data_IF_760363863692
#
_entry.id   IF_760363863692
#
_cell.length_a   1.000
_cell.length_b   1.000
_cell.length_c   1.000
_cell.angle_alpha   90.00
_cell.angle_beta   90.00
_cell.angle_gamma   90.00
#
_symmetry.space_group_name_H-M   'P 1'
#
loop_
_entity.id
_entity.type
_entity.pdbx_description
1 polymer ?
#
# COMPACT_ATOMS: atom_id res chain seq x y z
N UNK A 1 -8.91 -25.40 34.42
CA UNK A 1 -8.08 -24.82 35.32
C UNK A 1 -7.95 -23.73 35.21
N UNK A 2 -8.63 -22.94 35.78
CA UNK A 2 -8.45 -21.72 35.64
C UNK A 2 -6.96 -20.67 36.47
N UNK A 3 -6.31 -19.73 35.74
CA UNK A 3 -5.58 -18.92 36.58
C UNK A 3 -5.72 -17.41 36.26
N UNK A 4 -6.01 -17.10 37.27
CA UNK A 4 -7.21 -15.38 37.05
C UNK A 4 -5.67 -14.16 38.02
N UNK A 5 -5.60 -13.01 37.83
CA UNK A 5 -5.27 -12.31 38.66
C UNK A 5 -4.16 -11.38 37.91
N UNK A 6 -3.73 -10.12 38.62
CA UNK A 6 -4.49 -9.03 38.67
C UNK A 6 -4.13 -7.70 38.00
N UNK A 7 -5.59 -6.81 38.09
CA UNK A 7 -5.82 -5.38 37.94
C UNK A 7 -5.12 -4.61 39.17
N UNK A 8 -4.83 -3.98 39.62
CA UNK A 8 -4.62 -2.39 40.32
C UNK A 8 -2.67 -2.14 40.29
N UNK A 9 -2.55 -0.75 40.63
CA UNK A 9 -3.28 0.45 40.46
C UNK A 9 -2.30 1.65 40.65
N UNK A 10 -2.78 2.91 40.17
CA UNK A 10 -2.08 4.32 40.21
C UNK A 10 -1.35 4.35 41.69
N UNK A 11 -0.26 5.27 41.52
CA UNK A 11 -0.38 6.43 41.71
C UNK A 11 1.18 7.39 42.25
N UNK A 12 1.68 8.26 41.83
CA UNK A 12 2.14 9.61 42.35
C UNK A 12 3.78 9.92 42.15
N UNK A 13 4.45 10.44 41.44
CA UNK A 13 5.30 11.39 42.03
C UNK A 13 5.06 12.64 41.24
N UNK A 14 5.01 13.89 42.44
CA UNK A 14 5.27 14.98 42.32
C UNK A 14 6.36 15.85 42.99
N UNK A 15 6.85 16.33 42.58
CA UNK A 15 7.94 17.65 42.74
C UNK A 15 9.61 17.60 43.35
N UNK A 16 9.96 18.26 43.12
CA UNK A 16 11.30 19.26 43.58
C UNK A 16 12.91 18.42 44.46
N UNK A 17 13.88 18.72 43.95
CA UNK A 17 15.00 19.07 44.89
C UNK A 17 15.65 20.11 43.82
N UNK A 18 15.69 21.31 44.62
CA UNK A 18 16.93 22.03 44.02
C UNK A 18 18.41 22.20 44.97
N UNK A 19 19.34 22.31 44.35
CA UNK A 19 20.93 22.88 44.97
C UNK A 19 21.24 22.51 45.95
N UNK A 20 22.59 22.21 45.40
CA UNK A 20 24.22 23.05 46.27
C UNK A 20 25.28 22.27 46.04
N UNK A 21 26.27 22.74 46.33
CA UNK A 21 27.98 22.47 46.64
C UNK A 21 28.95 22.25 46.15
N UNK A 22 29.18 23.20 44.96
CA UNK A 22 30.92 24.09 44.98
C UNK A 22 32.03 23.50 44.74
N UNK A 23 33.05 23.57 44.12
CA UNK A 23 34.20 24.23 44.05
C UNK A 23 35.90 22.96 44.13
N UNK A 24 36.47 22.87 43.18
CA UNK A 24 37.56 23.08 43.34
C UNK A 24 38.07 23.34 41.61
N UNK A 25 39.07 24.07 41.01
CA UNK A 25 40.07 25.03 40.88
C UNK A 25 40.66 24.28 40.17
N UNK A 26 41.06 25.56 39.01
CA UNK A 26 41.96 25.51 37.80
C UNK A 26 42.02 26.49 37.17
N UNK A 27 42.90 27.87 37.16
CA UNK A 27 42.63 28.65 36.16
C UNK A 27 43.75 28.62 35.24
N UNK A 28 43.61 28.77 33.64
CA UNK A 28 44.74 29.31 32.87
C UNK A 28 44.24 30.36 32.28
N UNK A 29 45.00 32.10 32.73
CA UNK A 29 44.22 33.17 31.74
C UNK A 29 44.22 32.74 30.34
N UNK A 30 43.98 33.96 29.46
CA UNK A 30 43.40 33.68 27.92
C UNK A 30 44.80 34.38 27.37
N UNK A 31 44.79 33.85 25.95
CA UNK A 31 45.26 34.69 25.33
C UNK A 31 44.48 35.38 24.25
N UNK A 32 44.04 36.76 23.85
CA UNK A 32 43.19 36.94 23.43
C UNK A 32 42.99 37.10 21.45
N UNK A 33 41.85 36.39 21.25
CA UNK A 33 41.47 36.61 20.14
C UNK A 33 39.82 36.55 19.82
N UNK A 34 38.87 38.13 20.33
CA UNK A 34 37.84 37.91 20.50
C UNK A 34 37.35 38.37 18.69
N UNK A 35 37.09 37.67 18.33
CA UNK A 35 36.29 37.67 17.22
C UNK A 35 34.66 37.33 17.48
N UNK A 36 33.67 38.23 17.38
CA UNK A 36 32.44 37.75 18.23
C UNK A 36 31.80 37.07 17.16
N UNK A 37 30.92 36.06 17.88
CA UNK A 37 30.00 35.25 17.24
C UNK A 37 29.50 35.73 16.25
N UNK A 38 29.65 35.63 15.04
CA UNK A 38 29.04 35.66 13.37
C UNK A 38 27.68 35.38 14.02
N UNK A 39 26.34 36.03 14.01
CA UNK A 39 25.08 36.41 14.10
C UNK A 39 24.85 35.28 12.91
N UNK A 40 24.16 34.43 13.37
CA UNK A 40 23.56 33.17 12.28
C UNK A 40 22.72 34.12 11.29
N UNK A 41 22.78 34.43 10.06
CA UNK A 41 22.12 35.04 8.96
C UNK A 41 21.26 34.43 8.40
N UNK A 42 19.89 35.46 9.15
CA UNK A 42 18.76 34.64 8.56
C UNK A 42 18.70 34.37 7.59
N UNK A 43 17.78 32.55 7.59
CA UNK A 43 17.23 32.21 6.24
C UNK A 43 15.90 33.26 6.39
N UNK A 44 16.28 33.65 5.24
CA UNK A 44 14.84 34.62 5.23
C UNK A 44 13.82 33.31 5.23
N UNK A 45 13.11 33.47 6.40
CA UNK A 45 11.66 32.64 6.83
C UNK A 45 10.11 32.69 5.23
N UNK A 46 10.73 31.63 5.23
CA UNK A 46 9.58 31.59 3.49
C UNK A 46 8.46 32.10 4.19
N UNK A 47 7.83 33.51 3.66
CA UNK A 47 6.70 33.85 4.34
C UNK A 47 5.13 33.13 4.13
N UNK A 48 5.08 32.55 3.58
CA UNK A 48 4.42 31.01 3.31
C UNK A 48 4.42 30.09 4.37
N UNK A 49 5.38 29.95 4.97
CA UNK A 49 5.52 28.74 6.20
C UNK A 49 4.74 29.37 7.22
N UNK A 50 3.90 28.12 7.92
CA UNK A 50 3.30 28.09 9.37
C UNK A 50 3.56 27.17 10.29
N UNK A 51 3.84 25.79 9.71
CA UNK A 51 4.03 24.83 10.71
C UNK A 51 4.40 23.97 10.55
N UNK A 52 5.32 22.89 11.26
CA UNK A 52 5.72 21.32 10.70
C UNK A 52 4.62 20.56 11.79
N UNK A 53 4.42 19.48 11.26
CA UNK A 53 3.93 18.14 11.77
C UNK A 53 4.62 16.93 11.75
N UNK A 54 5.32 16.42 12.71
CA UNK A 54 6.12 14.86 12.34
C UNK A 54 4.98 13.98 12.94
N UNK A 55 4.95 12.62 12.04
CA UNK A 55 4.39 11.64 12.65
C UNK A 55 4.93 10.21 12.05
N UNK A 56 4.99 9.15 12.63
CA UNK A 56 5.10 7.63 11.78
C UNK A 56 4.29 7.39 10.74
N UNK A 57 4.78 7.50 9.25
CA UNK A 57 4.33 6.56 8.24
C UNK A 57 3.89 5.64 8.54
N UNK A 58 2.88 4.87 8.43
CA UNK A 58 2.76 3.42 8.40
C UNK A 58 2.69 2.92 7.41
N UNK A 59 2.95 3.14 5.92
CA UNK A 59 3.31 2.38 4.93
C UNK A 59 4.79 2.06 4.84
N UNK A 60 5.74 2.78 5.54
CA UNK A 60 7.48 2.96 5.76
C UNK A 60 7.93 2.15 6.74
N UNK A 61 7.06 3.05 7.90
CA UNK A 61 7.49 3.02 9.47
C UNK A 61 8.59 3.84 9.97
N UNK A 62 8.52 4.63 9.36
CA UNK A 62 9.94 5.73 9.07
C UNK A 62 9.01 6.98 9.06
N UNK A 63 9.77 8.06 10.47
CA UNK A 63 9.30 9.47 10.33
C UNK A 63 9.15 10.31 8.71
N UNK A 64 7.97 10.66 8.44
CA UNK A 64 7.70 11.69 7.47
C UNK A 64 7.04 12.96 8.39
N UNK A 65 7.40 14.34 8.38
CA UNK A 65 7.13 15.71 8.66
C UNK A 65 6.33 16.21 7.44
N UNK A 66 5.03 17.06 7.61
CA UNK A 66 4.43 17.49 7.00
C UNK A 66 4.66 19.28 7.10
N UNK A 67 5.46 20.00 6.30
CA UNK A 67 5.21 21.59 6.25
C UNK A 67 3.87 22.28 5.90
N UNK A 68 3.51 22.99 6.55
CA UNK A 68 2.18 23.60 6.33
C UNK A 68 2.45 24.91 5.63
N UNK A 69 2.48 24.87 4.34
CA UNK A 69 2.89 26.03 3.20
C UNK A 69 1.58 26.52 2.84
N UNK A 70 1.32 28.13 2.69
CA UNK A 70 0.44 29.20 1.95
C UNK A 70 -0.72 29.36 2.78
N UNK A 71 -0.85 30.62 2.28
CA UNK A 71 -2.49 31.68 2.78
C UNK A 71 -3.57 30.96 3.66
N UNK A 72 -4.05 30.25 3.25
CA UNK A 72 -4.60 29.48 4.11
C UNK A 72 -4.66 28.26 4.85
N UNK A 73 -3.17 28.20 5.50
CA UNK A 73 -3.01 27.61 6.50
C UNK A 73 -3.00 28.83 7.77
N UNK A 74 -4.12 28.19 8.39
CA UNK A 74 -3.04 29.42 10.13
C UNK A 74 -2.72 28.24 10.88
N UNK A 75 -2.26 28.19 11.65
CA UNK A 75 -1.63 27.79 12.99
C UNK A 75 -2.55 26.70 13.68
N UNK A 76 -3.65 27.39 13.57
CA UNK A 76 -5.05 26.33 14.47
C UNK A 76 -5.57 25.73 13.47
N UNK A 77 -5.48 25.68 11.92
CA UNK A 77 -5.90 24.86 11.22
C UNK A 77 -5.02 23.70 10.97
N UNK A 78 -3.64 24.17 10.68
CA UNK A 78 -2.62 23.15 11.12
C UNK A 78 -2.34 22.50 12.35
N UNK A 79 -2.57 22.56 13.35
CA UNK A 79 -2.43 21.88 14.51
C UNK A 79 -3.75 20.77 14.20
N UNK A 80 -5.35 21.19 14.26
CA UNK A 80 -6.21 20.06 13.65
C UNK A 80 -5.95 19.39 13.08
N UNK A 81 -5.32 19.46 11.72
CA UNK A 81 -4.70 18.65 10.27
C UNK A 81 -3.55 17.69 10.92
N UNK A 82 -3.13 18.24 12.11
CA UNK A 82 -1.93 17.57 12.77
C UNK A 82 -2.01 16.23 13.52
N UNK A 83 -3.17 16.35 13.77
CA UNK A 83 -4.49 15.78 15.09
C UNK A 83 -4.93 14.44 14.48
N UNK A 84 -4.56 14.45 13.10
CA UNK A 84 -5.44 13.11 11.79
C UNK A 84 -4.42 12.99 10.93
N UNK A 85 -2.82 13.76 11.18
CA UNK A 85 -1.94 13.48 9.95
C UNK A 85 -1.81 12.38 8.79
N UNK A 86 -2.11 11.60 9.51
CA UNK A 86 -2.29 9.89 8.80
C UNK A 86 -2.93 8.97 9.69
N UNK A 87 -3.92 8.63 8.83
CA UNK A 87 -5.23 7.27 9.51
C UNK A 87 -5.58 7.58 10.77
N UNK A 88 -6.20 9.49 11.07
CA UNK A 88 -6.71 9.55 12.15
C UNK A 88 -5.60 9.57 13.36
N UNK A 89 -3.94 9.35 13.01
CA UNK A 89 -3.48 9.09 14.61
C UNK A 89 -2.65 11.01 13.97
N UNK A 90 -2.54 11.17 15.54
CA UNK A 90 -1.51 12.28 15.77
C UNK A 90 -0.55 12.32 15.78
N UNK A 91 0.23 13.32 15.02
CA UNK A 91 1.49 13.97 14.59
C UNK A 91 1.79 14.64 16.13
N UNK A 92 3.27 15.20 15.72
CA UNK A 92 4.01 16.11 16.87
C UNK A 92 4.00 17.38 16.00
N UNK A 93 2.92 18.33 16.42
CA UNK A 93 2.79 19.99 16.05
C UNK A 93 3.93 20.29 16.55
N UNK A 94 4.57 20.92 15.60
CA UNK A 94 5.87 22.59 15.99
C UNK A 94 5.34 23.82 15.19
N UNK A 95 5.13 25.02 16.08
CA UNK A 95 4.91 26.20 14.91
C UNK A 95 6.45 27.05 14.45
N UNK A 96 6.03 27.37 13.60
CA UNK A 96 7.29 27.90 12.96
C UNK A 96 8.78 27.37 12.97
N UNK A 97 8.89 26.24 12.94
CA UNK A 97 9.74 25.07 12.57
C UNK A 97 9.71 24.27 11.41
N UNK A 98 10.78 24.51 10.33
CA UNK A 98 10.47 23.52 9.38
C UNK A 98 10.91 22.13 9.65
N UNK A 99 10.63 20.90 8.53
CA UNK A 99 10.86 19.83 8.83
C UNK A 99 12.26 19.96 8.70
N UNK A 100 12.79 18.85 9.45
CA UNK A 100 14.46 18.79 9.70
C UNK A 100 14.67 16.93 9.79
N UNK A 101 15.27 16.40 9.14
CA UNK A 101 15.84 15.15 8.74
C UNK A 101 17.50 15.31 9.07
N UNK A 102 17.90 14.11 9.41
CA UNK A 102 19.35 14.25 9.02
C UNK A 102 19.90 13.48 7.47
N UNK A 103 18.86 12.18 7.23
CA UNK A 103 18.71 11.82 6.33
C UNK A 103 17.53 11.63 5.46
N UNK A 104 17.43 12.70 4.88
CA UNK A 104 16.22 13.07 3.93
C UNK A 104 15.97 12.31 2.51
N UNK A 105 15.09 11.40 1.91
CA UNK A 105 15.02 10.82 0.89
C UNK A 105 14.45 11.35 -0.10
N UNK A 106 13.40 12.70 0.35
CA UNK A 106 13.17 13.54 -0.83
C UNK A 106 11.96 14.27 -0.21
N UNK A 107 11.51 15.14 -0.65
CA UNK A 107 10.25 16.19 -0.74
C UNK A 107 9.14 16.11 -1.58
N UNK A 108 7.84 15.65 -1.42
CA UNK A 108 6.72 15.50 -2.01
C UNK A 108 6.09 17.08 -2.07
N UNK A 109 6.28 17.87 -2.96
CA UNK A 109 5.02 19.50 -2.97
C UNK A 109 3.72 18.72 -3.52
N UNK A 110 2.59 19.23 -2.25
CA UNK A 110 1.62 19.08 -2.86
C UNK A 110 0.70 20.02 -2.53
N UNK A 111 -0.01 20.44 -3.75
CA UNK A 111 -0.41 21.84 -4.24
C UNK A 111 0.72 22.40 -5.26
N UNK A 112 -0.56 23.70 -5.61
CA UNK A 112 0.52 24.57 -6.48
C UNK A 112 0.96 25.97 -5.70
N UNK A 113 2.19 26.22 -5.35
CA UNK A 113 2.35 27.85 -5.06
C UNK A 113 1.42 28.34 -5.29
N UNK A 114 0.62 28.73 -4.11
CA UNK A 114 -0.78 29.78 -4.19
C UNK A 114 -2.11 29.25 -3.90
N UNK A 115 -2.25 28.16 -4.32
CA UNK A 115 -3.17 27.43 -3.50
C UNK A 115 -3.47 27.76 -1.88
N UNK A 116 -4.54 27.82 -1.59
CA UNK A 116 -4.85 28.12 0.11
C UNK A 116 -4.51 27.23 0.86
N UNK A 117 -4.37 26.01 0.60
CA UNK A 117 -3.87 24.49 1.11
C UNK A 117 -2.69 23.76 0.63
N UNK A 118 -1.57 24.51 0.20
CA UNK A 118 -0.51 23.57 -0.45
C UNK A 118 0.05 23.35 1.16
N UNK A 119 1.14 21.86 1.18
CA UNK A 119 1.81 21.32 1.93
C UNK A 119 3.46 20.57 1.10
N UNK A 120 4.14 20.63 1.99
CA UNK A 120 5.31 19.46 1.42
C UNK A 120 5.71 18.82 2.51
N UNK A 121 5.64 16.95 2.24
CA UNK A 121 5.70 16.27 2.96
C UNK A 121 7.15 16.29 2.58
N UNK A 122 8.22 16.10 4.07
CA UNK A 122 9.72 15.83 3.93
C UNK A 122 9.47 14.11 4.51
N UNK A 123 10.23 13.24 3.67
CA UNK A 123 10.46 11.91 4.05
C UNK A 123 11.81 11.65 4.17
N UNK A 124 11.92 10.96 5.78
CA UNK A 124 13.04 10.64 6.07
C UNK A 124 13.79 9.11 5.70
N UNK A 125 15.04 8.83 5.58
CA UNK A 125 15.33 7.28 5.68
C UNK A 125 16.83 7.11 4.86
N UNK A 126 16.73 5.65 4.35
CA UNK A 126 17.74 5.54 3.76
C UNK A 126 17.35 5.28 2.21
N UNK A 127 18.17 4.82 1.45
CA UNK A 127 18.10 4.92 -0.22
C UNK A 127 17.04 4.42 -0.33
N UNK A 128 16.71 3.12 -0.07
CA UNK A 128 15.89 2.30 -0.04
C UNK A 128 14.04 2.28 0.54
N UNK A 129 14.64 3.97 1.00
CA UNK A 129 13.18 4.33 1.00
C UNK A 129 12.49 5.22 -0.13
N UNK A 130 13.62 5.69 -1.08
CA UNK A 130 13.19 6.75 -2.27
C UNK A 130 12.10 6.03 -2.95
N UNK A 131 12.07 4.95 -3.27
CA UNK A 131 10.79 4.33 -4.41
C UNK A 131 9.29 4.53 -3.73
N UNK A 132 9.28 4.48 -2.31
CA UNK A 132 8.08 4.37 -1.30
C UNK A 132 7.79 5.52 -1.49
N UNK A 133 8.58 6.64 -0.51
CA UNK A 133 8.19 8.23 -0.38
C UNK A 133 8.41 8.74 -2.20
N UNK A 134 8.63 8.64 -3.18
CA UNK A 134 7.94 9.12 -4.43
C UNK A 134 6.75 8.48 -4.22
N UNK A 135 6.22 6.98 -4.74
CA UNK A 135 5.39 6.33 -4.67
C UNK A 135 3.70 7.34 -3.78
N UNK A 136 4.65 7.19 -2.39
CA UNK A 136 3.74 8.23 -1.55
C UNK A 136 3.27 9.31 -2.32
N UNK A 137 4.06 10.27 -2.26
CA UNK A 137 4.13 11.61 -3.06
C UNK A 137 3.58 11.42 -3.92
N UNK A 138 3.52 11.18 -5.07
CA UNK A 138 2.75 11.50 -6.90
C UNK A 138 1.46 10.54 -6.57
N UNK A 139 1.41 9.12 -5.66
CA UNK A 139 0.29 8.59 -6.23
C UNK A 139 -0.87 8.84 -4.63
N UNK A 140 -0.58 9.14 -3.41
CA UNK A 140 -1.74 8.76 -2.52
C UNK A 140 -1.58 10.33 -2.26
N UNK A 141 -0.30 11.19 -2.23
CA UNK A 141 -0.18 13.04 -1.74
C UNK A 141 -1.19 14.14 -3.44
N UNK A 142 -0.97 13.43 -4.49
CA UNK A 142 -1.06 13.74 -5.65
C UNK A 142 -0.19 15.31 -5.50
N UNK A 143 1.50 14.90 -5.33
CA UNK A 143 2.08 16.32 -5.17
C UNK A 143 2.74 15.86 -6.06
N UNK A 144 3.87 16.34 -6.48
CA UNK A 144 5.81 16.40 -6.94
C UNK A 144 6.60 15.80 -6.35
N UNK A 145 6.97 14.85 -6.62
CA UNK A 145 8.31 14.24 -5.81
C UNK A 145 9.51 14.73 -6.25
N UNK A 146 10.25 15.70 -5.27
CA UNK A 146 11.88 16.47 -5.29
C UNK A 146 12.69 14.83 -4.87
N UNK A 147 13.52 14.42 -5.24
CA UNK A 147 14.61 12.97 -4.80
C UNK A 147 15.66 13.90 -4.32
N UNK A 148 16.52 13.24 -3.04
CA UNK A 148 16.96 13.52 -2.29
C UNK A 148 18.23 13.33 -3.20
N UNK A 149 19.59 13.50 -3.32
CA UNK A 149 20.93 12.65 -3.67
C UNK A 149 21.03 11.36 -3.09
N UNK A 150 20.35 10.95 -2.40
CA UNK A 150 20.60 9.48 -2.17
C UNK A 150 19.50 8.29 -2.19
N UNK A 151 18.58 8.98 -3.54
CA UNK A 151 18.24 8.62 -3.98
C UNK A 151 19.12 8.42 -5.55
N UNK A 152 19.84 8.60 -5.83
CA UNK A 152 20.51 8.50 -7.02
C UNK A 152 21.26 7.01 -7.19
N UNK A 153 20.89 6.76 -6.16
CA UNK A 153 21.80 4.96 -6.36
C UNK A 153 20.75 4.33 -6.81
N UNK A 154 21.23 3.26 -7.73
CA UNK A 154 20.69 2.16 -8.28
C UNK A 154 21.01 1.01 -7.53
N UNK A 155 21.70 0.76 -6.30
CA UNK A 155 22.24 -0.27 -5.66
C UNK A 155 21.28 -0.51 -4.39
N UNK A 156 21.10 -2.17 -4.46
CA UNK A 156 20.16 -2.69 -2.98
C UNK A 156 20.57 -2.18 -1.60
N UNK A 157 19.71 -1.45 -1.28
CA UNK A 157 19.85 -1.08 0.54
C UNK A 157 19.57 -2.37 1.15
N UNK A 158 19.46 -2.02 2.53
CA UNK A 158 18.58 -3.06 3.63
C UNK A 158 17.22 -2.86 3.59
N UNK A 159 16.95 -4.15 2.87
CA UNK A 159 15.05 -3.93 2.58
C UNK A 159 14.45 -4.10 3.69
N UNK A 160 13.51 -2.89 3.65
CA UNK A 160 12.87 -2.58 4.31
C UNK A 160 11.19 -3.02 4.24
N UNK A 161 10.39 -3.38 5.22
CA UNK A 161 9.08 -4.36 4.92
C UNK A 161 9.03 -5.61 4.68
N UNK A 162 7.86 -6.32 4.53
CA UNK A 162 8.08 -7.69 4.09
C UNK A 162 7.52 -7.78 2.50
N UNK A 163 8.36 -8.19 1.69
CA UNK A 163 8.11 -8.71 0.35
C UNK A 163 6.87 -9.53 -0.08
N UNK A 164 6.71 -8.68 -1.07
CA UNK A 164 5.37 -9.44 -1.94
C UNK A 164 5.49 -11.35 -1.98
N UNK A 165 4.59 -11.97 -1.34
CA UNK A 165 5.08 -13.40 -2.15
C UNK A 165 3.81 -13.62 -2.63
N UNK A 166 4.68 -14.43 -3.82
CA UNK A 166 3.62 -14.97 -5.43
C UNK A 166 2.44 -15.69 -4.92
N UNK A 167 1.91 -15.80 -5.29
CA UNK A 167 0.52 -16.70 -5.15
C UNK A 167 0.89 -18.33 -5.30
N UNK A 168 0.21 -19.17 -4.63
CA UNK A 168 0.51 -20.93 -4.89
C UNK A 168 -0.57 -21.58 -4.62
N UNK A 169 -0.91 -22.24 -4.48
CA UNK A 169 -2.10 -23.80 -4.23
C UNK A 169 -1.84 -24.06 -3.09
N UNK A 170 -2.57 -23.49 -1.69
CA UNK A 170 -1.89 -24.65 -0.61
C UNK A 170 -3.31 -25.46 -0.62
N UNK A 171 -2.89 -27.27 -0.71
CA UNK A 171 -4.26 -28.08 -0.27
C UNK A 171 -3.67 -28.82 0.45
N UNK A 172 -4.85 -28.76 1.72
CA UNK A 172 -4.79 -29.10 2.90
C UNK A 172 -6.04 -30.92 3.26
N UNK A 173 -5.57 -31.35 3.97
CA UNK A 173 -6.95 -32.26 4.68
C UNK A 173 -7.93 -31.44 5.34
N UNK A 174 -9.17 -31.70 4.78
CA UNK A 174 -10.43 -31.30 4.83
C UNK A 174 -10.58 -31.41 6.78
N UNK A 175 -10.71 -30.50 7.29
CA UNK A 175 -11.31 -30.27 9.04
C UNK A 175 -12.01 -31.18 9.46
N UNK A 176 -11.85 -32.01 10.36
CA UNK A 176 -12.75 -33.06 10.71
C UNK A 176 -13.93 -32.84 10.93
N UNK A 177 -15.27 -33.48 10.11
CA UNK A 177 -16.65 -33.41 10.11
C UNK A 177 -16.85 -32.68 8.73
N UNK A 178 -15.92 -32.44 7.99
CA UNK A 178 -16.39 -32.06 6.77
C UNK A 178 -16.20 -32.90 5.66
N UNK A 179 -17.00 -32.32 4.65
CA UNK A 179 -16.65 -33.66 3.18
C UNK A 179 -15.34 -33.15 2.87
N UNK A 180 -14.62 -34.48 1.82
CA UNK A 180 -13.68 -34.23 1.38
C UNK A 180 -13.88 -33.33 0.02
N UNK A 181 -12.68 -32.30 -0.06
CA UNK A 181 -12.81 -31.58 -0.78
C UNK A 181 -12.50 -32.12 -2.48
N UNK A 182 -12.69 -31.00 -3.47
CA UNK A 182 -11.98 -31.40 -4.99
C UNK A 182 -10.95 -31.37 -5.33
N UNK A 183 -9.99 -31.81 -4.65
CA UNK A 183 -8.37 -31.31 -5.01
C UNK A 183 -8.55 -32.72 -4.33
N UNK A 184 -6.22 -33.10 -5.19
CA UNK A 184 -5.79 -34.67 -4.98
C UNK A 184 -6.02 -34.96 -3.67
N UNK A 185 -6.59 -36.57 -3.67
CA UNK A 185 -6.86 -37.28 -2.51
C UNK A 185 -7.76 -36.66 -1.76
N UNK A 186 -8.88 -36.01 -2.31
CA UNK A 186 -9.72 -35.33 -1.37
C UNK A 186 -9.17 -33.93 -0.32
N UNK A 187 -8.63 -33.41 -0.84
CA UNK A 187 -7.88 -32.40 0.31
C UNK A 187 -8.50 -31.04 -0.85
N UNK A 188 -8.81 -29.84 0.35
CA UNK A 188 -9.18 -28.54 -0.47
C UNK A 188 -7.93 -27.67 -0.13
N UNK A 189 -7.74 -27.81 -1.80
CA UNK A 189 -6.90 -26.51 -2.10
C UNK A 189 -7.69 -25.02 -2.72
N UNK A 190 -6.88 -24.12 -2.19
CA UNK A 190 -6.84 -22.75 -1.87
C UNK A 190 -5.96 -22.05 -2.22
N UNK A 191 -6.10 -21.58 -3.64
CA UNK A 191 -5.42 -20.10 -3.83
C UNK A 191 -4.68 -19.24 -2.97
N UNK A 192 -3.46 -19.24 -2.17
CA UNK A 192 -3.08 -18.37 -1.33
C UNK A 192 -2.63 -17.00 -2.00
N UNK A 193 -3.55 -16.28 -2.41
CA UNK A 193 -3.37 -15.00 -2.87
C UNK A 193 -4.88 -13.98 -2.71
N UNK A 194 -4.51 -12.77 -2.73
CA UNK A 194 -5.68 -11.95 -2.36
C UNK A 194 -7.39 -11.49 -3.04
N UNK A 195 -7.14 -12.16 -4.40
CA UNK A 195 -8.26 -12.49 -5.36
C UNK A 195 -8.84 -13.89 -4.64
N UNK A 196 -7.83 -14.68 -4.35
CA UNK A 196 -7.99 -16.04 -3.98
C UNK A 196 -9.36 -16.28 -3.25
N UNK A 197 -9.89 -17.83 -3.51
CA UNK A 197 -11.33 -18.19 -2.51
C UNK A 197 -10.92 -19.71 -2.37
N UNK A 198 -11.40 -20.54 -1.05
CA UNK A 198 -11.74 -21.74 -0.70
C UNK A 198 -13.05 -22.14 -2.06
N UNK A 199 -12.76 -23.30 -1.53
CA UNK A 199 -14.22 -23.91 -1.78
C UNK A 199 -15.41 -23.35 -0.56
N UNK A 200 -16.79 -23.55 -1.94
CA UNK A 200 -17.90 -22.78 -1.45
C UNK A 200 -18.37 -24.04 -0.08
N UNK A 201 -18.86 -22.68 0.73
CA UNK A 201 -18.99 -23.58 2.55
C UNK A 201 -18.19 -23.82 3.20
N UNK A 202 -16.88 -23.18 2.92
CA UNK A 202 -15.77 -22.88 3.87
C UNK A 202 -15.26 -21.47 3.96
N UNK A 203 -14.08 -21.68 4.84
CA UNK A 203 -13.35 -20.40 5.64
C UNK A 203 -12.18 -20.55 4.95
N UNK A 204 -11.99 -19.63 4.43
CA UNK A 204 -10.70 -19.02 3.69
C UNK A 204 -9.67 -19.51 4.71
N UNK A 205 -9.53 -19.02 6.21
CA UNK A 205 -8.27 -18.59 7.27
C UNK A 205 -8.40 -20.47 7.43
N UNK A 206 -9.08 -21.00 7.22
CA UNK A 206 -8.67 -22.48 7.54
C UNK A 206 -7.70 -23.26 6.59
N UNK A 207 -8.07 -22.70 5.50
CA UNK A 207 -6.94 -23.75 4.03
C UNK A 207 -6.52 -22.44 3.23
N UNK A 208 -5.77 -21.54 3.54
CA UNK A 208 -4.97 -20.47 3.34
C UNK A 208 -4.73 -20.09 4.41
N UNK A 209 -2.91 -19.54 4.16
CA UNK A 209 -2.38 -18.41 5.51
C UNK A 209 -2.66 -16.70 5.10
N UNK A 210 -3.48 -16.43 5.90
CA UNK A 210 -3.89 -14.74 5.57
C UNK A 210 -2.44 -14.13 6.09
N UNK A 211 -1.18 -14.95 6.34
CA UNK A 211 0.05 -13.94 6.53
C UNK A 211 0.90 -13.45 5.42
N UNK A 212 0.17 -14.11 4.43
CA UNK A 212 1.17 -14.24 3.10
C UNK A 212 -0.09 -13.41 2.18
N UNK A 213 -1.24 -13.48 2.15
CA UNK A 213 -2.35 -12.73 1.99
C UNK A 213 -1.67 -11.00 2.43
N UNK A 214 -1.30 -10.09 3.51
CA UNK A 214 -1.05 -9.68 4.07
C UNK A 214 0.26 -8.90 3.47
N UNK A 215 1.54 -9.89 2.67
CA UNK A 215 2.55 -9.63 1.95
C UNK A 215 2.07 -8.74 0.48
N UNK A 216 0.84 -8.80 0.05
CA UNK A 216 0.42 -8.73 -0.65
C UNK A 216 -0.08 -7.37 -1.00
N UNK A 217 -1.43 -7.61 -0.15
CA UNK A 217 -2.17 -6.14 0.43
C UNK A 217 -2.37 -5.78 1.94
N UNK A 218 -0.69 -5.25 2.10
CA UNK A 218 -0.76 -4.45 3.64
C UNK A 218 -2.66 -4.31 3.96
N UNK A 219 -2.96 -4.08 5.11
CA UNK A 219 -4.34 -3.85 5.70
C UNK A 219 -3.69 -2.85 6.70
N UNK A 220 -4.61 -1.70 7.16
CA UNK A 220 -4.63 -1.33 8.27
C UNK A 220 -6.27 -1.72 9.08
N UNK A 221 -5.65 -1.23 10.29
CA UNK A 221 -7.72 -1.63 11.03
C UNK A 221 -8.22 -0.10 11.17
N UNK A 222 -9.32 -0.30 10.41
CA UNK A 222 -10.15 1.05 10.57
C UNK A 222 -11.57 0.48 11.17
N UNK A 223 -12.45 1.06 12.31
CA UNK A 223 -13.28 0.84 12.58
C UNK A 223 -14.65 1.73 11.86
N UNK A 224 -15.74 0.72 11.33
CA UNK A 224 -16.34 1.51 10.06
C UNK A 224 -17.58 2.88 10.46
N UNK A 225 -17.39 3.26 11.90
CA UNK A 225 -17.92 3.94 12.92
C UNK A 225 -19.47 3.58 12.60
N UNK A 226 -20.12 2.38 12.26
CA UNK A 226 -21.57 2.38 12.32
C UNK A 226 -22.02 1.11 13.62
N UNK A 227 -22.64 2.22 14.80
CA UNK A 227 -23.38 1.54 15.39
C UNK A 227 -24.90 0.26 14.77
N UNK A 228 -25.08 -0.71 15.12
CA UNK A 228 -26.28 -1.74 14.15
C UNK A 228 -27.63 -1.17 15.04
N UNK A 229 -28.56 -0.63 15.08
CA UNK A 229 -29.95 0.03 15.69
C UNK A 229 -30.48 -1.48 16.25
N UNK A 230 -30.38 -2.25 17.32
CA UNK A 230 -31.21 -3.57 17.63
C UNK A 230 -32.66 -3.35 17.40
N UNK A 231 -33.22 -2.56 16.78
CA UNK A 231 -34.94 -2.12 16.48
C UNK A 231 -34.95 -2.24 14.93
N UNK A 232 -33.59 -2.71 14.43
CA UNK A 232 -33.56 -2.61 12.62
C UNK A 232 -35.14 -3.46 12.40
N UNK A 233 -35.82 -3.15 11.84
CA UNK A 233 -37.07 -4.12 11.01
C UNK A 233 -36.36 -5.03 10.41
N UNK A 234 -34.90 -4.95 9.73
CA UNK A 234 -34.33 -6.25 8.71
C UNK A 234 -34.17 -7.20 9.48
N UNK A 235 -33.52 -7.19 10.85
CA UNK A 235 -33.25 -7.90 11.78
C UNK A 235 -34.67 -9.61 12.07
N UNK A 236 -36.12 -8.92 11.73
CA UNK A 236 -36.97 -9.46 11.61
C UNK A 236 -37.37 -10.32 10.05
N UNK A 237 -36.60 -9.93 8.87
CA UNK A 237 -36.87 -10.29 7.49
C UNK A 237 -36.07 -11.45 7.07
N UNK A 238 -36.63 -12.49 7.22
CA UNK A 238 -35.66 -13.70 7.18
C UNK A 238 -35.32 -14.28 5.79
N UNK A 239 -36.01 -13.43 4.91
CA UNK A 239 -35.35 -13.79 3.36
C UNK A 239 -34.02 -12.69 3.06
N UNK A 240 -34.34 -11.58 3.86
CA UNK A 240 -33.24 -10.40 4.00
C UNK A 240 -32.03 -11.45 4.23
N UNK A 241 -31.89 -11.64 6.01
CA UNK A 241 -31.01 -12.55 6.35
C UNK A 241 -30.71 -13.46 6.13
N UNK A 242 -31.28 -14.32 5.40
CA UNK A 242 -30.80 -15.35 4.14
C UNK A 242 -30.36 -14.96 3.27
N UNK A 243 -30.30 -13.45 2.81
CA UNK A 243 -29.18 -13.30 1.39
C UNK A 243 -27.93 -12.66 2.56
N UNK A 244 -28.22 -11.91 3.96
CA UNK A 244 -26.86 -11.19 4.40
C UNK A 244 -25.95 -12.47 4.46
N UNK A 245 -26.31 -13.89 5.28
CA UNK A 245 -25.65 -14.75 5.75
C UNK A 245 -25.15 -14.97 4.53
N UNK A 246 -25.60 -15.45 3.30
CA UNK A 246 -24.81 -16.05 1.96
C UNK A 246 -23.86 -14.92 1.83
N UNK A 247 -24.17 -13.75 2.13
CA UNK A 247 -23.05 -12.55 1.64
C UNK A 247 -21.60 -13.24 2.68
N UNK A 248 -21.96 -13.10 3.50
CA UNK A 248 -20.90 -13.81 4.85
C UNK A 248 -20.30 -15.00 4.35
N UNK A 249 -21.00 -15.86 3.88
CA UNK A 249 -20.22 -16.86 3.48
C UNK A 249 -19.43 -17.29 2.08
N UNK A 250 -19.52 -16.20 1.27
CA UNK A 250 -18.63 -15.73 -0.07
C UNK A 250 -17.51 -14.72 0.18
N UNK A 251 -17.59 -13.90 1.13
CA UNK A 251 -17.16 -12.96 1.70
C UNK A 251 -15.35 -13.78 2.83
N UNK A 252 -16.20 -14.86 3.55
CA UNK A 252 -15.69 -15.31 4.20
C UNK A 252 -14.53 -16.57 4.13
N UNK A 253 -15.71 -17.21 2.90
CA UNK A 253 -14.99 -17.96 1.30
C UNK A 253 -13.52 -17.48 0.70
N UNK A 254 -13.57 -16.05 0.81
CA UNK A 254 -12.65 -15.08 0.19
C UNK A 254 -11.44 -14.85 0.95
N UNK A 255 -10.21 -14.46 0.36
CA UNK A 255 -9.59 -13.73 1.01
C UNK A 255 -9.63 -11.79 1.69
N UNK A 256 -10.53 -11.83 1.70
CA UNK A 256 -11.95 -10.64 2.04
C UNK A 256 -11.16 -11.28 3.34
N UNK A 257 -11.81 -12.33 4.22
CA UNK A 257 -11.70 -12.72 5.48
C UNK A 257 -10.22 -12.27 6.19
N UNK A 258 -9.13 -12.29 5.26
CA UNK A 258 -8.02 -11.76 6.36
C UNK A 258 -7.80 -10.45 6.57
N UNK A 259 -9.15 -9.58 6.07
CA UNK A 259 -8.86 -8.11 6.36
C UNK A 259 -10.23 -7.92 6.84
N UNK A 260 -11.19 -8.43 6.99
CA UNK A 260 -12.74 -7.86 7.09
C UNK A 260 -13.39 -9.13 8.03
N UNK A 261 -12.92 -9.68 8.60
CA UNK A 261 -13.41 -10.55 9.62
C UNK A 261 -12.12 -10.42 11.31
N UNK A 262 -12.51 -9.91 11.97
CA UNK A 262 -12.26 -9.17 13.21
C UNK A 262 -11.33 -10.40 13.74
N UNK A 263 -11.69 -11.56 14.13
CA UNK A 263 -11.72 -12.66 14.38
C UNK A 263 -10.23 -13.42 14.20
N UNK A 264 -9.91 -13.02 12.72
CA UNK A 264 -8.85 -13.22 12.03
C UNK A 264 -8.22 -12.02 11.20
N UNK A 265 -7.98 -10.84 11.61
CA UNK A 265 -6.91 -9.84 11.54
C UNK A 265 -6.53 -9.87 12.99
N UNK A 266 -5.02 -9.57 12.80
CA UNK A 266 -4.11 -9.17 14.01
C UNK A 266 -4.99 -7.67 14.99
N UNK A 267 -4.85 -6.70 14.00
CA UNK A 267 -4.92 -5.74 14.98
C UNK A 267 -6.98 -5.01 14.79
N UNK A 268 -7.88 -5.95 14.06
CA UNK A 268 -9.43 -5.11 13.80
C UNK A 268 -9.48 -5.21 12.26
N UNK A 269 -10.46 -5.58 12.26
CA UNK A 269 -11.04 -5.49 10.41
C UNK A 269 -10.42 -4.22 9.94
N UNK A 270 -10.38 -4.03 8.16
CA UNK A 270 -10.47 -2.80 7.61
C UNK A 270 -11.43 -2.45 7.07
N UNK A 271 -12.23 -1.60 7.81
CA UNK A 271 -13.28 0.17 7.34
C UNK A 271 -14.52 -0.70 7.28
N UNK A 272 -14.99 -2.22 7.07
CA UNK A 272 -16.16 -3.56 6.86
C UNK A 272 -15.68 -4.15 7.76
N UNK A 273 -16.77 -4.86 8.40
CA UNK A 273 -16.66 -6.29 9.22
C UNK A 273 -16.87 -7.29 9.19
N UNK A 274 -16.96 -8.59 8.66
CA UNK A 274 -18.05 -9.68 9.01
C UNK A 274 -18.73 -10.38 10.17
N UNK A 275 -18.00 -9.60 11.42
CA UNK A 275 -18.48 -9.81 12.43
C UNK A 275 -18.99 -8.91 13.20
N UNK A 276 -19.39 -7.65 12.84
CA UNK A 276 -20.11 -6.73 13.64
C UNK A 276 -21.49 -6.80 13.65
N UNK A 277 -21.54 -7.83 13.73
CA UNK A 277 -23.18 -8.26 14.27
C UNK A 277 -24.19 -8.93 12.95
N UNK A 278 -25.63 -9.00 13.42
CA UNK A 278 -26.45 -9.72 12.40
C UNK A 278 -26.13 -8.67 10.63
N UNK A 279 -26.42 -7.64 11.17
CA UNK A 279 -26.27 -6.13 10.16
C UNK A 279 -24.75 -6.05 9.32
N UNK A 280 -24.16 -6.83 9.34
CA UNK A 280 -22.84 -6.52 9.46
C UNK A 280 -22.69 -5.39 7.73
N UNK A 281 -23.47 -5.82 6.83
CA UNK A 281 -23.56 -5.00 5.76
C UNK A 281 -23.55 -3.60 5.77
N UNK A 282 -24.30 -3.37 7.17
CA UNK A 282 -24.09 -1.77 7.34
C UNK A 282 -22.54 -1.01 7.51
N UNK A 283 -22.04 -1.65 7.98
CA UNK A 283 -20.32 -1.76 7.59
C UNK A 283 -19.53 -0.90 6.65
N UNK A 284 -19.94 -1.43 5.47
CA UNK A 284 -19.97 -1.78 4.40
C UNK A 284 -20.61 -0.05 3.65
N UNK A 285 -19.57 0.78 3.23
CA UNK A 285 -19.72 2.22 2.35
C UNK A 285 -20.55 1.69 1.35
N UNK A 286 -21.00 3.30 0.76
CA UNK A 286 -21.87 3.12 -0.22
C UNK A 286 -21.22 2.72 -2.12
N UNK A 287 -19.71 3.28 -2.01
CA UNK A 287 -18.53 3.27 -2.70
C UNK A 287 -17.91 1.51 -2.66
N UNK A 288 -17.55 1.08 -1.31
CA UNK A 288 -17.44 -0.21 -1.20
C UNK A 288 -18.57 -1.25 -1.74
N UNK A 289 -19.99 -1.07 -1.26
CA UNK A 289 -21.27 -1.97 -1.87
C UNK A 289 -21.33 -1.86 -3.69
N UNK A 290 -21.09 -0.40 -3.74
CA UNK A 290 -21.04 -0.41 -5.33
C UNK A 290 -19.73 -1.00 -6.01
N UNK A 291 -18.84 -1.16 -5.75
CA UNK A 291 -17.58 -1.92 -6.00
C UNK A 291 -17.78 -3.19 -5.78
N UNK A 292 -18.01 -3.60 -4.77
CA UNK A 292 -18.57 -5.43 -4.37
C UNK A 292 -19.30 -5.71 -5.48
N UNK A 293 -20.49 -4.84 -5.99
CA UNK A 293 -21.34 -5.34 -6.99
C UNK A 293 -21.11 -5.50 -8.43
N UNK A 294 -19.76 -4.94 -8.49
CA UNK A 294 -19.39 -4.54 -9.59
C UNK A 294 -19.88 -3.39 -10.34
N UNK A 295 -20.45 -2.42 -9.98
CA UNK A 295 -21.44 -1.07 -10.22
C UNK A 295 -20.20 0.12 -10.91
N UNK A 296 -18.92 -0.35 -9.88
CA UNK A 296 -17.32 0.40 -10.54
C UNK A 296 -16.84 -0.73 -10.74
N UNK A 297 -15.75 -0.32 -11.46
CA UNK A 297 -14.55 -0.60 -11.95
C UNK A 297 -13.66 -1.44 -11.00
N UNK A 298 -13.20 -2.85 -10.44
CA UNK A 298 -12.31 -3.25 -9.95
C UNK A 298 -11.30 -4.08 -10.36
N UNK A 299 -11.09 -3.97 -11.64
CA UNK A 299 -10.24 -4.81 -12.22
C UNK A 299 -8.82 -4.68 -11.86
N UNK A 300 -8.14 -3.56 -11.84
CA UNK A 300 -7.35 -2.99 -10.95
C UNK A 300 -6.80 -3.73 -9.73
N UNK A 301 -7.37 -4.71 -9.11
CA UNK A 301 -7.31 -5.79 -8.16
C UNK A 301 -6.48 -6.93 -8.69
N UNK A 302 -7.04 -7.28 -9.74
CA UNK A 302 -6.58 -8.74 -10.27
C UNK A 302 -7.61 -10.22 -9.81
N UNK A 303 -7.69 -10.91 -10.53
CA UNK A 303 -8.55 -11.69 -10.46
C UNK A 303 -8.17 -12.89 -11.33
N UNK A 304 -8.92 -14.27 -10.37
CA UNK A 304 -8.61 -15.73 -11.21
C UNK A 304 -9.42 -16.69 -11.81
N UNK A 305 -9.37 -17.10 -13.22
CA UNK A 305 -10.85 -17.23 -13.28
C UNK A 305 -11.84 -18.06 -12.48
N UNK A 306 -12.63 -18.12 -12.21
CA UNK A 306 -13.50 -19.01 -11.73
C UNK A 306 -13.42 -20.69 -11.21
N UNK A 307 -12.64 -21.35 -12.54
CA UNK A 307 -12.60 -22.59 -12.44
C UNK A 307 -11.09 -22.98 -11.63
N UNK A 308 -10.45 -21.60 -11.64
CA UNK A 308 -9.01 -21.43 -10.74
C UNK A 308 -9.42 -21.17 -9.37
N UNK A 309 -10.42 -20.42 -9.02
CA UNK A 309 -10.75 -20.48 -8.21
C UNK A 309 -11.62 -20.58 -7.08
N UNK A 310 -12.18 -22.25 -7.02
CA UNK A 310 -12.94 -23.23 -6.56
C UNK A 310 -14.89 -22.35 -6.86
N UNK A 311 -15.50 -21.82 -7.78
CA UNK A 311 -16.45 -21.29 -8.70
C UNK A 311 -16.53 -20.06 -8.46
N UNK A 312 -15.51 -18.99 -7.66
CA UNK A 312 -15.80 -17.77 -7.02
C UNK A 312 -15.33 -16.73 -8.40
N UNK A 313 -16.04 -15.82 -8.61
CA UNK A 313 -16.13 -14.89 -10.00
C UNK A 313 -16.32 -13.48 -9.64
N UNK A 314 -14.58 -13.39 -9.49
CA UNK A 314 -14.54 -11.72 -9.42
C UNK A 314 -14.21 -10.62 -10.42
N UNK A 315 -14.38 -11.68 -12.03
CA UNK A 315 -13.99 -10.89 -13.07
C UNK A 315 -15.20 -9.44 -13.43
N UNK A 316 -15.83 -9.60 -12.90
CA UNK A 316 -17.37 -8.49 -13.21
C UNK A 316 -17.74 -7.80 -11.64
N UNK A 317 -17.18 -8.36 -10.30
CA UNK A 317 -17.27 -7.89 -8.98
C UNK A 317 -16.02 -7.46 -8.07
N UNK A 318 -16.45 -6.69 -6.96
CA UNK A 318 -15.56 -6.12 -6.42
C UNK A 318 -14.81 -7.95 -5.40
N UNK A 319 -16.19 -8.24 -5.05
CA UNK A 319 -16.77 -9.48 -3.90
C UNK A 319 -16.21 -10.20 -4.95
N UNK A 320 -15.16 -11.74 -5.20
CA UNK A 320 -15.56 -12.84 -4.87
C UNK A 320 -16.68 -13.69 -4.73
N UNK A 321 -17.34 -14.12 -6.01
CA UNK A 321 -18.59 -14.70 -5.67
C UNK A 321 -18.84 -15.87 -6.45
N UNK A 322 -19.70 -17.20 -6.21
CA UNK A 322 -20.21 -18.09 -6.77
C UNK A 322 -21.56 -17.65 -7.77
N UNK A 323 -22.14 -16.17 -7.61
CA UNK A 323 -23.42 -16.01 -8.05
C UNK A 323 -23.67 -14.75 -8.35
N UNK A 324 -23.14 -14.17 -9.23
CA UNK A 324 -22.96 -12.63 -9.47
C UNK A 324 -24.27 -12.40 -9.64
N UNK A 325 -25.10 -12.76 -10.62
CA UNK A 325 -26.53 -12.03 -10.45
C UNK A 325 -27.45 -11.92 -9.34
N UNK A 326 -26.89 -12.57 -8.19
CA UNK A 326 -27.52 -12.50 -6.79
C UNK A 326 -26.64 -11.78 -5.86
N UNK A 327 -25.51 -11.03 -6.09
CA UNK A 327 -24.90 -10.26 -5.33
C UNK A 327 -25.34 -9.12 -5.44
N UNK A 328 -25.64 -9.17 -7.08
CA UNK A 328 -26.36 -7.83 -7.82
C UNK A 328 -27.61 -7.03 -7.31
N UNK A 329 -28.42 -8.19 -7.32
CA UNK A 329 -29.69 -8.19 -7.02
C UNK A 329 -29.95 -7.73 -5.03
N UNK A 330 -28.85 -8.68 -4.35
CA UNK A 330 -28.62 -7.98 -3.33
C UNK A 330 -28.24 -6.66 -3.33
N UNK A 331 -27.22 -5.99 -3.69
CA UNK A 331 -26.58 -4.44 -3.75
C UNK A 331 -27.73 -3.87 -4.12
N UNK A 332 -28.29 -4.35 -5.42
CA UNK A 332 -29.88 -3.14 -5.96
C UNK A 332 -30.42 -2.41 -4.83
N UNK A 333 -30.89 -3.83 -4.15
CA UNK A 333 -31.97 -3.77 -2.96
C UNK A 333 -31.16 -2.71 -1.58
N UNK A 334 -30.16 -2.86 -1.33
CA UNK A 334 -29.39 -2.38 -0.17
C UNK A 334 -28.90 -0.70 -0.74
N UNK A 335 -28.49 -0.54 -1.60
CA UNK A 335 -28.39 0.94 -2.32
C UNK A 335 -29.94 1.32 -2.54
N UNK A 336 -30.70 0.72 -2.83
CA UNK A 336 -32.37 1.64 -3.06
C UNK A 336 -32.77 1.54 -1.76
N UNK A 337 -32.46 0.74 -0.89
CA UNK A 337 -32.39 1.17 0.91
C UNK A 337 -31.99 2.83 1.35
N UNK A 338 -30.85 2.87 0.93
CA UNK A 338 -29.98 3.47 1.10
C UNK A 338 -29.92 5.48 0.24
N UNK A 339 -31.53 5.14 -0.38
CA UNK A 339 -31.88 6.17 -0.95
C UNK A 339 -30.53 6.68 -2.24
N UNK A 340 -29.82 5.66 -2.86
CA UNK A 340 -28.83 5.29 -3.83
C UNK A 340 -29.57 4.61 -5.17
N UNK A 341 -29.77 5.39 -6.35
CA UNK A 341 -30.24 4.61 -7.56
C UNK A 341 -28.75 3.86 -7.99
N UNK A 342 -28.78 3.14 -9.22
CA UNK A 342 -27.94 1.77 -9.62
C UNK A 342 -26.72 3.06 -10.63
N UNK A 343 -27.69 3.85 -10.88
CA UNK A 343 -27.07 4.61 -11.87
C UNK A 343 -26.34 5.92 -11.33
N UNK A 344 -26.39 6.16 -9.97
CA UNK A 344 -25.89 7.03 -9.29
C UNK A 344 -24.60 6.09 -8.52
N UNK A 345 -24.90 5.13 -7.80
CA UNK A 345 -24.00 4.20 -7.80
C UNK A 345 -22.87 4.04 -8.92
N UNK A 346 -23.38 3.99 -9.88
CA UNK A 346 -21.66 3.69 -10.81
C UNK A 346 -20.98 4.92 -11.39
N UNK A 347 -21.57 5.88 -10.63
CA UNK A 347 -20.90 7.55 -10.68
C UNK A 347 -19.99 7.63 -9.64
N UNK A 348 -19.89 6.71 -8.43
CA UNK A 348 -19.74 6.82 -7.27
C UNK A 348 -18.02 6.57 -7.76
N UNK A 349 -16.91 7.20 -6.71
CA UNK A 349 -15.42 7.16 -7.43
C UNK A 349 -14.66 5.67 -7.38
N UNK A 350 -14.51 5.29 -8.14
CA UNK A 350 -13.51 3.33 -8.56
C UNK A 350 -12.76 3.74 -6.92
N UNK A 351 -12.82 2.50 -6.49
CA UNK A 351 -12.07 2.40 -4.87
C UNK A 351 -10.77 1.98 -5.74
N UNK A 352 -9.76 2.47 -4.31
CA UNK A 352 -8.10 2.24 -5.05
C UNK A 352 -7.49 2.64 -6.01
N UNK A 353 -7.68 3.59 -6.49
CA UNK A 353 -7.24 4.62 -7.70
C UNK A 353 -6.20 4.38 -8.02
N UNK A 354 -4.66 4.18 -6.90
CA UNK A 354 -3.45 3.53 -7.59
C UNK A 354 -3.11 2.70 -8.10
N UNK A 355 -4.13 1.63 -7.62
CA UNK A 355 -3.99 0.43 -8.73
C UNK A 355 -4.42 0.72 -9.88
N UNK A 356 -5.27 1.62 -10.50
CA UNK A 356 -5.64 2.11 -11.66
C UNK A 356 -4.71 2.38 -12.57
N UNK A 357 -4.08 3.83 -11.38
CA UNK A 357 -2.85 4.42 -11.94
C UNK A 357 -1.88 3.42 -12.49
N UNK A 358 -1.52 2.43 -12.24
CA UNK A 358 -0.39 1.71 -11.74
C UNK A 358 -0.45 0.79 -13.77
N UNK A 359 -1.55 0.62 -14.02
CA UNK A 359 -1.91 -0.08 -15.03
C UNK A 359 -2.38 1.15 -16.39
N UNK A 360 -2.80 2.08 -15.96
CA UNK A 360 -3.06 2.98 -17.00
C UNK A 360 -1.99 4.45 -17.35
N UNK A 361 -0.87 4.16 -16.43
CA UNK A 361 0.23 4.79 -17.03
C UNK A 361 0.76 4.78 -18.03
N UNK A 362 1.03 5.94 -18.67
CA UNK A 362 1.72 6.38 -20.20
C UNK A 362 3.18 6.57 -20.03
N UNK A 363 4.03 6.02 -19.98
CA UNK A 363 5.45 6.28 -19.83
C UNK A 363 5.98 7.41 -20.70
N UNK A 364 6.39 8.52 -20.23
CA UNK A 364 7.79 8.92 -20.65
C UNK A 364 8.48 8.73 -21.17
N UNK A 365 9.98 9.60 -21.95
CA UNK A 365 11.07 9.54 -22.36
C UNK A 365 12.17 8.72 -21.02
N UNK A 366 12.73 7.80 -20.63
CA UNK A 366 13.89 7.98 -19.61
C UNK A 366 14.91 8.96 -19.60
N UNK A 367 15.04 9.31 -18.31
CA UNK A 367 16.73 10.05 -18.13
C UNK A 367 17.64 9.74 -18.38
N UNK A 368 18.46 10.53 -18.85
CA UNK A 368 19.80 10.11 -19.63
C UNK A 368 20.45 9.07 -18.81
N UNK A 369 20.92 7.88 -19.45
CA UNK A 369 21.26 6.90 -18.75
C UNK A 369 20.68 5.73 -18.01
N UNK A 370 19.21 5.92 -17.95
CA UNK A 370 17.95 4.67 -17.94
C UNK A 370 18.18 4.22 -19.18
N UNK A 371 17.51 3.02 -18.94
CA UNK A 371 17.45 2.05 -20.26
C UNK A 371 18.65 1.25 -20.50
N UNK A 372 18.88 0.63 -21.71
CA UNK A 372 19.94 -0.66 -21.87
C UNK A 372 20.86 0.40 -22.55
N UNK A 373 22.08 0.48 -22.09
CA UNK A 373 22.87 1.14 -22.51
C UNK A 373 24.04 0.53 -23.80
N UNK A 374 24.58 1.18 -24.31
CA UNK A 374 25.70 0.63 -25.67
C UNK A 374 26.29 -0.22 -25.10
N UNK A 375 26.74 -0.86 -23.80
CA UNK A 375 27.35 -1.94 -23.21
C UNK A 375 26.59 -3.41 -23.43
N UNK A 376 25.37 -2.89 -23.16
CA UNK A 376 23.99 -3.80 -23.19
C UNK A 376 23.71 -3.95 -21.47
N UNK A 377 23.81 -2.75 -21.23
CA UNK A 377 23.81 -3.07 -19.44
C UNK A 377 22.29 -1.91 -19.21
N UNK A 378 22.06 -2.37 -18.10
CA UNK A 378 20.36 -2.45 -18.00
C UNK A 378 20.56 -1.46 -17.26
N UNK A 379 20.07 -0.24 -16.77
CA UNK A 379 20.16 0.92 -15.56
C UNK A 379 19.01 1.39 -15.49
N UNK A 380 19.02 1.63 -14.21
CA UNK A 380 17.66 2.47 -13.72
C UNK A 380 18.11 3.34 -12.18
N UNK A 381 17.47 4.07 -11.39
CA UNK A 381 17.29 4.64 -10.58
C UNK A 381 16.23 4.90 -9.97
N UNK A 382 16.29 5.19 -8.38
CA UNK A 382 15.72 4.54 -7.33
C UNK A 382 15.81 3.42 -6.32
N UNK A 383 17.09 2.69 -6.24
CA UNK A 383 17.48 1.85 -5.55
C UNK A 383 17.18 0.41 -6.22
N UNK A 384 17.57 -1.00 -4.93
CA UNK A 384 17.23 -2.49 -5.33
C UNK A 384 15.95 -2.35 -6.03
N UNK A 385 15.48 -3.39 -6.56
CA UNK A 385 14.18 -4.03 -7.51
C UNK A 385 14.28 -5.43 -7.49
N UNK A 386 12.67 -6.19 -6.80
CA UNK A 386 12.27 -6.98 -7.06
C UNK A 386 11.71 -7.82 -8.31
N UNK A 387 11.21 -6.90 -8.87
CA UNK A 387 10.63 -6.99 -10.53
C UNK A 387 11.28 -6.23 -11.36
N UNK A 388 11.47 -6.78 -12.94
CA UNK A 388 12.44 -5.99 -13.91
C UNK A 388 11.81 -6.26 -15.06
N UNK A 389 11.11 -5.61 -15.91
CA UNK A 389 10.08 -5.89 -17.05
C UNK A 389 10.66 -4.88 -18.26
N UNK A 390 10.92 -5.55 -19.21
CA UNK A 390 11.25 -4.60 -20.99
C UNK A 390 10.12 -5.07 -21.59
N UNK A 391 9.33 -4.38 -21.93
CA UNK A 391 8.06 -4.51 -23.23
C UNK A 391 8.67 -3.82 -24.39
N UNK A 392 7.40 -3.90 -25.13
CA UNK A 392 7.07 -3.18 -26.09
C UNK A 392 7.40 -1.70 -26.14
N UNK A 393 6.90 -0.65 -26.87
CA UNK A 393 6.98 1.09 -26.25
C UNK A 393 5.29 0.77 -26.05
N UNK A 394 4.48 0.51 -26.56
CA UNK A 394 3.09 0.18 -26.55
C UNK A 394 2.51 -0.46 -25.77
N UNK A 395 3.41 -1.22 -24.93
CA UNK A 395 2.43 -2.34 -24.00
C UNK A 395 1.95 -1.66 -22.81
N UNK A 396 1.24 -2.28 -22.39
CA UNK A 396 0.67 -1.63 -21.38
C UNK A 396 1.69 -1.48 -20.52
N UNK A 397 1.69 -1.04 -19.05
CA UNK A 397 2.10 -1.25 -17.74
C UNK A 397 1.86 -2.05 -16.63
N UNK A 398 3.03 -2.90 -16.20
CA UNK A 398 2.33 -4.09 -15.46
C UNK A 398 1.80 -3.26 -14.54
N UNK A 399 0.45 -4.51 -13.61
CA UNK A 399 -0.27 -3.99 -12.39
C UNK A 399 -0.32 -5.37 -11.72
N UNK A 400 -0.96 -5.66 -10.89
CA UNK A 400 -1.09 -6.38 -10.18
C UNK A 400 -1.32 -8.05 -10.37
N UNK A 401 -0.45 -8.96 -10.07
CA UNK A 401 -1.24 -10.34 -10.25
C UNK A 401 -2.21 -10.78 -9.74
N UNK A 402 -3.00 -11.86 -10.52
CA UNK A 402 -2.30 -12.76 -11.01
C UNK A 402 -2.59 -12.31 -12.86
N UNK A 403 -3.28 -11.59 -13.17
CA UNK A 403 -3.37 -11.09 -14.73
C UNK A 403 -2.98 -9.74 -15.43
N UNK A 404 -2.65 -8.60 -14.37
CA UNK A 404 -2.08 -7.49 -14.92
C UNK A 404 -0.23 -7.35 -14.83
N UNK A 405 0.29 -8.51 -14.22
CA UNK A 405 1.19 -8.27 -13.22
C UNK A 405 2.58 -8.66 -14.86
N UNK A 406 1.83 -9.27 -15.65
CA UNK A 406 2.83 -9.70 -17.69
C UNK A 406 1.75 -9.23 -18.77
N UNK A 407 1.62 -8.18 -18.56
CA UNK A 407 0.93 -8.00 -19.62
C UNK A 407 1.69 -8.14 -21.24
N UNK A 408 0.56 -8.09 -22.48
CA UNK A 408 1.37 -8.44 -23.58
C UNK A 408 2.27 -7.50 -24.35
N UNK A 409 2.96 -7.78 -24.78
CA UNK A 409 3.69 -7.22 -24.92
C UNK A 409 5.41 -7.29 -24.30
N UNK A 410 4.94 -8.29 -23.48
CA UNK A 410 6.30 -8.48 -22.45
C UNK A 410 7.39 -9.25 -23.13
N UNK A 411 8.44 -8.30 -23.30
CA UNK A 411 9.93 -8.99 -24.01
C UNK A 411 10.70 -9.80 -23.00
N UNK A 412 11.24 -9.05 -21.74
CA UNK A 412 11.80 -9.61 -21.04
C UNK A 412 11.29 -9.59 -19.42
N UNK A 413 11.09 -10.67 -18.47
CA UNK A 413 10.72 -9.85 -17.23
C UNK A 413 11.39 -10.90 -16.25
N UNK A 414 11.93 -10.53 -14.61
CA UNK A 414 12.82 -11.11 -14.41
C UNK A 414 12.23 -10.81 -12.70
N UNK A 415 12.30 -11.60 -11.64
CA UNK A 415 12.15 -11.39 -9.91
C UNK A 415 12.81 -11.90 -9.26
N UNK A 416 12.98 -11.57 -8.21
CA UNK A 416 13.39 -12.17 -7.30
C UNK A 416 12.73 -12.36 -6.09
N UNK A 417 12.77 -13.99 -5.63
CA UNK A 417 11.93 -14.21 -4.32
C UNK A 417 12.16 -13.73 -3.64
N UNK A 418 11.37 -13.86 -2.68
CA UNK A 418 10.74 -13.05 -1.26
C UNK A 418 12.07 -13.10 -0.12
N UNK A 419 12.60 -14.45 -0.11
CA UNK A 419 14.09 -14.75 0.70
C UNK A 419 15.24 -13.98 -0.08
N UNK A 420 15.11 -13.36 -1.39
CA UNK A 420 16.59 -13.67 -2.02
C UNK A 420 16.36 -12.18 -1.88
N UNK A 421 17.59 -11.17 -1.80
CA UNK A 421 17.35 -10.03 -1.74
C UNK A 421 17.49 -9.47 -3.26
N UNK A 422 16.69 -7.84 -3.21
CA UNK A 422 16.67 -7.08 -4.59
C UNK A 422 17.72 -6.82 -5.15
N UNK A 423 17.87 -7.05 -6.51
CA UNK A 423 18.44 -6.51 -7.74
C UNK A 423 19.40 -5.29 -7.69
N UNK A 424 20.12 -5.10 -7.76
CA UNK A 424 21.23 -3.80 -8.06
C UNK A 424 20.88 -3.71 -9.72
N UNK A 425 21.26 -2.72 -10.18
CA UNK A 425 21.19 -2.41 -11.37
C UNK A 425 22.73 -2.33 -12.32
N UNK A 426 23.18 -2.13 -13.78
CA UNK A 426 24.30 -2.91 -14.21
C UNK A 426 24.39 -4.14 -15.07
N UNK A 427 23.07 -4.60 -14.57
CA UNK A 427 23.44 -6.28 -15.44
C UNK A 427 22.89 -5.89 -16.60
N UNK A 428 23.26 -7.26 -17.23
CA UNK A 428 23.21 -7.29 -19.23
C UNK A 428 21.41 -7.70 -19.30
N UNK A 429 21.69 -6.87 -20.32
CA UNK A 429 20.05 -7.31 -20.87
C UNK A 429 20.01 -8.88 -20.94
N UNK A 430 19.31 -9.49 -20.61
CA UNK A 430 18.81 -11.60 -20.69
C UNK A 430 19.35 -11.80 -19.97
N UNK A 431 20.63 -11.31 -19.25
CA UNK A 431 21.26 -12.32 -18.27
C UNK A 431 20.67 -12.08 -17.14
N UNK A 432 20.90 -13.39 -16.48
CA UNK A 432 19.70 -13.59 -14.78
C UNK A 432 20.17 -13.10 -13.66
N UNK A 433 20.55 -12.52 -12.71
CA UNK A 433 21.29 -12.19 -11.42
C UNK A 433 20.89 -13.47 -10.53
N UNK A 434 22.32 -13.44 -9.84
CA UNK A 434 22.23 -14.94 -8.45
C UNK A 434 20.92 -14.87 -7.96
N UNK A 435 20.18 -15.80 -8.18
CA UNK A 435 19.04 -16.30 -7.46
C UNK A 435 17.73 -15.73 -8.02
N UNK A 436 17.75 -15.10 -9.09
CA UNK A 436 16.57 -14.21 -9.52
C UNK A 436 16.01 -15.54 -10.56
N UNK A 437 14.95 -15.01 -11.06
CA UNK A 437 13.90 -16.50 -11.50
C UNK A 437 13.43 -15.15 -12.69
N UNK A 438 13.57 -15.92 -13.99
CA UNK A 438 13.19 -15.39 -15.71
C UNK A 438 11.57 -16.31 -15.14
N UNK A 439 10.69 -14.90 -15.47
CA UNK A 439 9.17 -14.90 -15.98
C UNK A 439 8.95 -15.23 -17.70
N UNK A 440 9.66 -14.45 -18.09
CA UNK A 440 9.34 -14.05 -19.60
C UNK A 440 10.64 -13.48 -20.28
N UNK A 441 11.45 -14.33 -21.27
CA UNK A 441 10.38 -15.98 -21.65
C UNK A 441 10.78 -16.96 -20.64
N UNK A 442 9.80 -17.97 -20.36
CA UNK A 442 9.73 -19.25 -19.52
C UNK A 442 10.76 -19.59 -19.50
N UNK A 443 11.37 -19.50 -20.79
CA UNK A 443 13.10 -20.91 -20.77
C UNK A 443 13.81 -19.92 -22.42
N UNK A 444 15.08 -19.98 -22.06
CA UNK A 444 15.65 -19.44 -23.08
C UNK A 444 16.27 -17.64 -23.21
N UNK A 445 16.81 -17.15 -23.66
CA UNK A 445 17.13 -15.74 -24.30
C UNK A 445 16.08 -14.70 -24.22
N UNK A 446 15.41 -13.45 -23.56
CA UNK A 446 15.13 -12.86 -24.67
C UNK A 446 15.03 -12.58 -25.95
N UNK A 447 13.96 -11.56 -26.34
CA UNK A 447 13.98 -11.47 -27.63
C UNK A 447 15.36 -10.14 -27.99
N UNK A 448 16.30 -10.15 -29.38
CA UNK A 448 17.40 -8.96 -29.17
C UNK A 448 16.33 -7.39 -29.00
N UNK A 449 17.11 -6.72 -28.48
CA UNK A 449 16.31 -5.16 -28.80
C UNK A 449 17.09 -4.82 -30.27
N UNK A 450 15.96 -4.19 -30.73
CA UNK A 450 16.43 -3.23 -32.17
C UNK A 450 16.84 -1.68 -32.26
N UNK A 451 18.27 -1.82 -32.64
CA UNK A 451 18.80 -0.49 -32.49
C UNK A 451 17.82 0.78 -32.88
N UNK A 452 18.16 2.09 -32.31
CA UNK A 452 17.05 3.49 -32.30
C UNK A 452 15.31 2.92 -32.45
N UNK A 453 15.40 1.48 -31.55
CA UNK A 453 13.42 1.32 -31.62
C UNK A 453 13.20 1.86 -30.37
N UNK A 454 12.46 2.00 -29.35
CA UNK A 454 11.61 2.54 -27.97
C UNK A 454 11.48 1.22 -27.49
N UNK A 455 11.78 1.01 -26.07
CA UNK A 455 10.85 -0.21 -25.23
C UNK A 455 10.63 0.56 -23.96
N UNK A 456 9.62 0.26 -23.11
CA UNK A 456 9.32 0.24 -22.04
C UNK A 456 10.45 -0.24 -21.11
N UNK A 457 10.85 0.88 -19.99
CA UNK A 457 11.40 0.22 -18.95
C UNK A 457 10.45 0.11 -18.05
N UNK A 458 10.01 -0.97 -17.30
CA UNK A 458 9.39 -1.13 -16.16
C UNK A 458 9.60 -1.42 -14.62
N UNK A 459 10.71 -1.23 -13.98
CA UNK A 459 11.40 -1.18 -12.84
C UNK A 459 10.75 -0.93 -11.28
N UNK A 460 10.03 -2.70 -10.53
CA UNK A 460 9.32 -2.29 -9.27
C UNK A 460 10.74 -2.74 -8.22
N UNK A 461 10.15 -2.21 -6.78
CA UNK A 461 10.78 -2.03 -5.54
C UNK A 461 10.11 -3.92 -5.30
N UNK A 462 8.51 -3.46 -5.24
CA UNK A 462 8.11 -4.79 -4.92
C UNK A 462 6.65 -4.72 -5.87
N UNK A 463 5.98 -5.53 -5.98
CA UNK A 463 4.71 -5.46 -6.55
C UNK A 463 3.98 -4.27 -6.30
N UNK A 464 3.17 -3.49 -7.40
CA UNK A 464 2.51 -2.47 -7.07
C UNK A 464 3.68 -0.66 -6.38
N UNK A 465 5.14 -1.17 -6.30
CA UNK A 465 6.06 -0.19 -5.93
C UNK A 465 7.07 0.03 -7.34
N UNK A 466 6.67 0.84 -8.29
CA UNK A 466 7.43 1.41 -9.62
C UNK A 466 8.34 2.02 -8.56
N UNK A 467 9.47 1.87 -9.51
CA UNK A 467 11.01 2.42 -9.36
C UNK A 467 10.89 3.43 -10.54
N UNK A 468 11.16 2.86 -11.64
CA UNK A 468 11.51 3.35 -13.11
C UNK A 468 10.16 3.28 -13.70
N UNK A 469 9.71 3.74 -14.91
CA UNK A 469 8.65 3.21 -15.24
C UNK A 469 8.70 4.57 -16.82
N UNK A 470 9.36 4.14 -17.67
CA UNK A 470 9.92 4.97 -18.80
C UNK A 470 10.13 4.75 -20.25
N UNK A 471 9.90 5.65 -21.40
CA UNK A 471 10.81 4.51 -22.57
C UNK A 471 12.03 5.18 -22.68
N UNK A 472 13.48 4.05 -23.43
CA UNK A 472 14.22 4.13 -23.70
C UNK A 472 14.31 3.56 -25.39
N UNK A 473 15.14 4.46 -25.50
CA UNK A 473 15.75 4.20 -26.82
C UNK A 473 17.07 2.99 -27.09
N UNK A 474 16.62 2.02 -27.89
CA UNK A 474 17.73 0.86 -27.93
C UNK A 474 19.17 1.00 -28.56
N UNK A 475 20.23 0.93 -27.95
CA UNK A 475 21.39 1.45 -28.74
C UNK A 475 22.14 1.25 -30.14
#
# INVERSE_FOLDING_TARGET
MRHALPLAALLALASSLAACGDDDGGSVDPSPDAGAPADDAGAERDPDFVASCTYVNGFSGSEDCKEYRGPGWSPEGAARDCERVFLGEAGAFVEGEACAFEEEVGRCVVGTPGQPRGYVLVSSGDPTNCGAAQSACETFAGGTFEPAPICASCEPGEETGQPFIPMFVDCRDPIEGEPAGAGPDGQVCTPTIISGSTEPGRRYTDYADCSVVLTQRPYYAEDAGVEMDPEDPRLDDAEYMAEVDWLKEQAEASACACCHTASDTPEGAAIWDTEAGPLWVDTISDEALAMLAGFTDSAAFGFLPAEENNGFDRSETGLPTTDVPRLRAFAERELARRELSVEEARELEPFAPFFRELIEFEPEACPEGTGVDADGQLRWTGGGARYVHVLEADAQAPGTPPNWDLPEGTLWAISVPPDVGAMGCGMAYGELPEGAVQRVPAEGAPPALESGEQYFLYVQRDIVQPITRCLFTAP
#
